data_IF_933439025283
#
_entry.id   IF_933439025283
#
_cell.length_a   1.000
_cell.length_b   1.000
_cell.length_c   1.000
_cell.angle_alpha   90.00
_cell.angle_beta   90.00
_cell.angle_gamma   90.00
#
_symmetry.space_group_name_H-M   'P 1'
#
loop_
_entity.id
_entity.type
_entity.pdbx_description
1 polymer ?
#
# COMPACT_ATOMS: atom_id res chain seq x y z
N UNK A 1 5.91 8.89 -12.30
CA UNK A 1 6.01 9.03 -10.48
C UNK A 1 4.59 8.33 -10.09
N UNK A 2 4.97 7.46 -9.20
CA UNK A 2 3.67 6.44 -8.23
C UNK A 2 3.42 7.40 -7.25
N UNK A 3 1.89 7.10 -7.38
CA UNK A 3 0.93 8.00 -6.38
C UNK A 3 0.01 6.66 -5.73
N UNK A 4 -0.07 7.42 -4.39
CA UNK A 4 -1.15 6.32 -3.62
C UNK A 4 -2.30 7.35 -3.04
N UNK A 5 -3.36 6.63 -3.69
CA UNK A 5 -4.61 7.96 -3.59
C UNK A 5 -5.54 7.18 -3.09
N UNK A 6 -6.25 7.11 -1.74
CA UNK A 6 -7.31 6.65 -0.75
C UNK A 6 -8.27 7.48 -0.81
N UNK A 7 -9.41 6.57 -1.50
CA UNK A 7 -10.67 7.00 -1.44
C UNK A 7 -11.67 6.51 -0.90
N UNK A 8 -12.74 6.94 -0.71
CA UNK A 8 -14.63 6.07 0.11
C UNK A 8 -15.17 6.57 -1.18
N UNK A 9 -15.43 5.17 -1.50
CA UNK A 9 -16.76 4.98 -2.61
C UNK A 9 -17.96 4.11 -1.80
N UNK A 10 -19.13 4.26 -2.72
CA UNK A 10 -19.92 3.10 -2.45
C UNK A 10 -19.74 1.92 -2.82
N UNK A 11 -20.26 0.86 -1.66
CA UNK A 11 -19.69 -0.36 -1.51
C UNK A 11 -20.73 -0.91 -2.48
N UNK A 12 -20.87 -0.98 -3.70
CA UNK A 12 -22.06 -1.45 -4.93
C UNK A 12 -21.33 -1.86 -5.95
N UNK A 13 -21.51 -2.73 -6.92
CA UNK A 13 -20.81 -3.02 -8.37
C UNK A 13 -20.98 -1.79 -9.03
N UNK A 14 -19.78 -1.50 -9.84
CA UNK A 14 -19.72 -0.61 -10.77
C UNK A 14 -18.90 0.60 -10.39
N UNK A 15 -18.71 0.89 -8.58
CA UNK A 15 -18.75 2.21 -8.10
C UNK A 15 -16.19 1.97 -8.72
N UNK A 16 -16.38 0.96 -8.52
CA UNK A 16 -14.25 1.23 -8.78
C UNK A 16 -14.40 1.09 -10.19
N UNK A 17 -15.39 0.54 -11.01
CA UNK A 17 -15.20 1.04 -12.79
C UNK A 17 -15.11 2.28 -13.57
N UNK A 18 -16.20 3.10 -12.23
CA UNK A 18 -16.12 4.47 -13.00
C UNK A 18 -15.16 5.41 -11.92
N UNK A 19 -14.73 5.15 -10.88
CA UNK A 19 -13.26 5.45 -10.83
C UNK A 19 -12.00 5.02 -11.80
N UNK A 20 -12.15 3.70 -12.00
CA UNK A 20 -11.01 3.30 -12.92
C UNK A 20 -11.04 4.20 -14.14
N UNK A 21 -12.02 4.12 -14.88
CA UNK A 21 -12.49 5.20 -15.66
C UNK A 21 -12.01 6.55 -15.75
N UNK A 22 -12.13 7.40 -15.00
CA UNK A 22 -11.67 8.52 -14.49
C UNK A 22 -10.16 8.76 -14.57
N UNK A 23 -9.61 7.79 -13.66
CA UNK A 23 -8.26 7.26 -13.81
C UNK A 23 -7.50 6.95 -14.98
N UNK A 24 -8.22 6.52 -16.17
CA UNK A 24 -7.66 6.30 -17.06
C UNK A 24 -7.67 7.30 -18.39
N UNK A 25 -9.25 8.05 -17.95
CA UNK A 25 -9.25 9.12 -18.71
C UNK A 25 -8.19 10.13 -18.58
N UNK A 26 -7.30 10.55 -16.94
CA UNK A 26 -6.48 11.22 -16.95
C UNK A 26 -4.94 11.08 -17.12
N UNK A 27 -5.14 9.75 -18.19
CA UNK A 27 -3.63 9.35 -18.26
C UNK A 27 -3.02 8.56 -17.02
N UNK A 28 -3.62 8.00 -15.76
CA UNK A 28 -2.90 7.36 -15.18
C UNK A 28 -3.18 6.28 -15.28
N UNK A 29 -2.12 5.11 -15.59
CA UNK A 29 -2.10 3.50 -15.03
C UNK A 29 -2.26 2.90 -13.79
N UNK A 30 -3.09 2.07 -13.79
CA UNK A 30 -3.20 1.66 -12.42
C UNK A 30 -2.27 0.15 -11.83
N UNK A 31 -1.87 0.64 -11.28
CA UNK A 31 -0.57 -0.53 -10.39
C UNK A 31 -0.97 -1.25 -9.81
N UNK A 32 -2.02 -0.92 -8.58
CA UNK A 32 -2.30 -1.25 -7.59
C UNK A 32 -3.78 -1.26 -6.92
N UNK A 33 -4.62 -1.62 -6.83
CA UNK A 33 -6.20 -1.74 -6.17
C UNK A 33 -6.04 -2.68 -4.44
N UNK A 34 -6.17 -2.00 -3.49
CA UNK A 34 -6.51 -2.77 -2.41
C UNK A 34 -7.62 -2.04 -1.76
N UNK A 35 -8.51 -3.04 -1.19
CA UNK A 35 -9.61 -2.73 -0.39
C UNK A 35 -9.08 -2.74 0.89
N UNK A 36 -9.06 -1.60 1.75
CA UNK A 36 -8.97 -1.08 3.38
C UNK A 36 -9.81 -1.85 3.82
N UNK A 37 -11.09 -1.55 4.06
CA UNK A 37 -12.16 -1.63 4.68
C UNK A 37 -13.61 -1.69 3.59
N UNK A 38 -14.52 -2.55 4.48
CA UNK A 38 -15.85 -2.42 3.75
C UNK A 38 -16.74 -2.41 4.90
N UNK A 39 -17.62 -1.20 5.01
CA UNK A 39 -18.85 -1.15 6.06
C UNK A 39 -20.00 -0.30 5.61
N UNK A 40 -21.08 -0.66 6.21
CA UNK A 40 -22.37 0.50 6.51
C UNK A 40 -22.34 1.50 4.75
N UNK A 41 -22.32 0.25 3.58
CA UNK A 41 -22.77 0.91 2.01
C UNK A 41 -21.42 1.40 1.36
N UNK A 42 -20.26 1.46 1.95
CA UNK A 42 -18.77 1.99 1.46
C UNK A 42 -17.86 1.50 1.72
N UNK A 43 -16.80 1.27 0.88
CA UNK A 43 -15.58 1.06 0.75
C UNK A 43 -14.56 2.19 0.87
N UNK A 44 -13.20 1.95 1.59
CA UNK A 44 -12.43 2.51 1.81
C UNK A 44 -11.01 1.75 1.02
N UNK A 45 -10.31 2.22 -0.26
CA UNK A 45 -9.26 2.14 -1.55
C UNK A 45 -8.09 2.65 -1.24
N UNK A 46 -7.59 2.30 -1.31
CA UNK A 46 -6.12 2.50 -1.78
C UNK A 46 -5.81 2.27 -3.05
N UNK A 47 -5.77 3.07 -3.95
CA UNK A 47 -5.16 2.63 -5.03
C UNK A 47 -3.99 3.30 -5.85
N UNK A 48 -2.94 2.65 -6.45
CA UNK A 48 -1.45 2.65 -6.55
C UNK A 48 -1.87 3.30 -8.03
N UNK A 49 -1.19 4.30 -8.37
CA UNK A 49 -1.10 4.74 -9.58
C UNK A 49 0.85 5.21 -10.48
N UNK A 50 0.73 4.83 -11.50
CA UNK A 50 1.35 5.45 -11.74
C UNK A 50 1.08 6.89 -13.26
N UNK A 51 1.13 8.08 -12.82
CA UNK A 51 1.23 9.23 -13.30
C UNK A 51 2.28 9.85 -14.63
N UNK A 52 2.26 9.03 -15.49
CA UNK A 52 3.13 9.25 -16.46
C UNK A 52 3.11 10.98 -17.23
N UNK A 53 1.93 11.12 -17.39
CA UNK A 53 1.53 12.22 -17.84
C UNK A 53 2.19 13.67 -17.02
N UNK A 54 2.48 13.44 -15.48
CA UNK A 54 2.39 14.31 -14.43
C UNK A 54 1.45 15.34 -14.40
N UNK A 55 0.09 14.59 -14.36
CA UNK A 55 -1.32 15.94 -14.10
C UNK A 55 -0.88 15.89 -12.72
N UNK A 56 -1.34 16.76 -12.88
CA UNK A 56 -1.18 17.80 -11.44
C UNK A 56 -2.41 16.97 -9.84
N UNK A 57 -2.24 16.91 -8.73
CA UNK A 57 -3.12 15.83 -7.59
C UNK A 57 -4.39 16.61 -8.00
N UNK A 58 -4.21 17.88 -7.80
CA UNK A 58 -5.27 18.61 -7.28
C UNK A 58 -6.37 18.18 -8.52
N UNK A 59 -5.63 17.97 -9.73
CA UNK A 59 -6.79 17.44 -11.26
C UNK A 59 -7.37 16.10 -11.03
N UNK A 60 -6.10 15.38 -10.54
CA UNK A 60 -6.90 13.90 -10.32
C UNK A 60 -7.98 13.80 -9.24
N UNK A 61 -7.94 14.75 -8.18
CA UNK A 61 -8.65 15.05 -7.25
C UNK A 61 -10.02 15.44 -7.31
N UNK A 62 -9.79 16.43 -7.99
CA UNK A 62 -11.32 17.24 -8.77
C UNK A 62 -11.79 15.89 -9.07
N UNK A 63 -11.06 15.25 -10.64
CA UNK A 63 -11.97 14.19 -11.53
C UNK A 63 -12.26 12.82 -10.91
N UNK A 64 -11.85 12.78 -9.54
CA UNK A 64 -12.53 12.00 -8.65
C UNK A 64 -13.36 12.32 -8.10
N UNK A 65 -13.56 12.94 -7.44
CA UNK A 65 -14.34 13.72 -6.56
C UNK A 65 -16.06 14.16 -7.42
N UNK A 66 -15.62 14.13 -8.80
CA UNK A 66 -16.50 14.42 -9.79
C UNK A 66 -17.47 13.26 -10.34
N UNK A 67 -17.32 11.64 -9.22
CA UNK A 67 -17.56 11.17 -9.43
C UNK A 67 -18.68 10.96 -8.41
N UNK A 68 -20.20 10.32 -8.43
CA UNK A 68 -21.27 10.48 -7.80
C UNK A 68 -20.31 9.68 -6.10
N UNK A 69 -20.85 10.04 -4.97
CA UNK A 69 -20.33 8.74 -4.24
C UNK A 69 -19.10 8.84 -3.57
N UNK A 70 -18.08 9.76 -4.79
CA UNK A 70 -16.59 9.87 -4.11
C UNK A 70 -16.14 10.57 -3.11
N UNK A 71 -15.13 10.03 -2.12
CA UNK A 71 -14.28 11.38 -1.64
C UNK A 71 -12.86 10.58 -1.58
N UNK A 72 -12.21 11.73 -1.71
CA UNK A 72 -10.74 11.57 -1.62
C UNK A 72 -10.00 11.56 -0.47
N UNK A 73 -9.72 10.73 0.21
CA UNK A 73 -9.32 10.89 1.84
C UNK A 73 -7.92 11.54 1.49
N UNK A 74 -7.09 11.17 0.25
CA UNK A 74 -5.55 11.63 0.76
C UNK A 74 -5.15 11.38 -1.00
N UNK A 75 -4.00 11.40 -1.31
CA UNK A 75 -3.37 11.27 -2.45
C UNK A 75 -1.82 11.66 -1.72
N UNK A 76 -0.63 10.80 -2.06
CA UNK A 76 0.39 11.19 -1.66
C UNK A 76 1.28 10.20 -2.86
N UNK A 77 2.95 10.48 -3.10
CA UNK A 77 4.16 10.06 -2.98
C UNK A 77 4.28 9.00 -3.06
N UNK A 78 4.59 7.57 -3.35
CA UNK A 78 4.73 6.24 -3.00
C UNK A 78 5.96 5.97 -3.29
N UNK A 79 6.87 5.27 -2.65
CA UNK A 79 8.00 4.35 -3.14
C UNK A 79 7.72 2.80 -3.42
N UNK A 80 6.36 2.00 -2.78
CA UNK A 80 6.05 1.09 -2.76
C UNK A 80 5.80 0.68 -4.59
N UNK A 81 6.36 -0.17 -5.14
CA UNK A 81 6.29 -0.73 -6.22
C UNK A 81 5.36 -1.63 -6.10
N UNK A 82 4.49 -1.55 -7.35
CA UNK A 82 3.45 -2.56 -7.32
C UNK A 82 4.29 -4.13 -7.83
N UNK A 83 3.60 -5.32 -7.00
CA UNK A 83 4.07 -6.53 -7.60
C UNK A 83 5.49 -6.54 -6.32
N UNK A 84 5.98 -6.10 -5.32
CA UNK A 84 6.93 -6.47 -4.29
C UNK A 84 6.00 -6.43 -3.26
N UNK A 85 6.13 -7.57 -3.42
CA UNK A 85 5.28 -8.42 -1.30
C UNK A 85 6.75 -8.85 -0.73
N UNK A 86 7.42 -7.11 0.37
CA UNK A 86 8.66 -7.32 0.83
C UNK A 86 8.40 -8.26 2.05
N UNK A 87 6.94 -8.99 2.59
CA UNK A 87 6.86 -10.15 3.25
C UNK A 87 7.06 -11.03 3.00
N UNK A 88 7.18 -11.35 1.69
CA UNK A 88 7.03 -12.77 0.62
C UNK A 88 8.36 -12.97 0.23
N UNK A 89 9.30 -11.44 0.74
CA UNK A 89 10.66 -11.72 0.27
C UNK A 89 11.27 -12.19 1.58
N UNK A 90 11.26 -11.35 2.64
CA UNK A 90 11.27 -11.79 4.22
C UNK A 90 10.90 -13.33 4.73
N UNK A 91 9.94 -14.29 3.81
CA UNK A 91 9.61 -15.38 4.33
C UNK A 91 10.46 -16.58 3.38
N UNK A 92 10.47 -15.74 2.07
CA UNK A 92 11.97 -16.35 1.55
C UNK A 92 13.29 -16.69 1.37
N UNK A 93 13.49 -15.41 2.59
CA UNK A 93 14.76 -15.50 2.53
C UNK A 93 14.86 -16.19 4.21
N UNK A 94 14.12 -16.40 4.96
CA UNK A 94 13.94 -16.95 5.98
C UNK A 94 13.67 -18.44 6.26
N UNK A 95 13.30 -18.98 5.47
CA UNK A 95 13.18 -20.35 4.98
C UNK A 95 14.18 -20.79 4.18
N UNK A 96 15.03 -19.88 3.63
CA UNK A 96 16.32 -20.52 3.20
C UNK A 96 17.47 -20.44 4.39
N UNK A 97 17.69 -19.63 4.80
CA UNK A 97 18.87 -18.85 5.99
C UNK A 97 19.11 -20.02 6.88
N UNK A 98 18.64 -21.57 6.96
CA UNK A 98 18.71 -22.48 8.02
C UNK A 98 19.21 -21.75 9.13
N UNK A 99 20.05 -21.84 10.09
CA UNK A 99 20.39 -21.48 11.21
C UNK A 99 20.73 -20.00 11.71
N UNK A 100 20.18 -19.29 10.59
CA UNK A 100 20.51 -17.97 10.83
C UNK A 100 18.86 -17.59 10.43
N UNK A 101 18.03 -18.29 10.77
CA UNK A 101 16.71 -17.73 10.09
C UNK A 101 15.95 -16.84 11.20
N UNK A 102 16.54 -17.14 12.48
CA UNK A 102 15.71 -16.01 13.74
C UNK A 102 16.30 -14.81 13.50
N UNK A 103 18.05 -14.64 12.99
CA UNK A 103 18.58 -13.18 12.71
C UNK A 103 18.20 -12.36 11.69
N UNK A 104 17.92 -13.72 10.36
CA UNK A 104 17.60 -13.04 9.01
C UNK A 104 16.16 -12.03 9.61
N UNK A 105 15.43 -13.12 10.36
CA UNK A 105 14.31 -12.19 10.57
C UNK A 105 13.85 -10.78 11.47
N UNK A 106 15.14 -10.61 12.41
CA UNK A 106 14.80 -9.59 13.09
C UNK A 106 15.86 -8.74 12.38
N UNK A 107 16.69 -8.64 11.28
CA UNK A 107 17.17 -7.80 10.62
C UNK A 107 16.51 -7.33 9.38
N UNK A 108 15.14 -8.23 9.07
CA UNK A 108 14.18 -7.45 8.28
C UNK A 108 13.44 -6.55 8.48
N UNK A 109 12.96 -7.31 10.13
CA UNK A 109 11.88 -5.83 10.55
C UNK A 109 11.59 -4.89 10.81
N UNK A 110 12.71 -4.31 10.75
CA UNK A 110 13.09 -2.70 10.52
C UNK A 110 12.54 -2.13 8.94
N UNK A 111 12.82 -2.54 8.28
CA UNK A 111 13.02 -2.63 6.79
C UNK A 111 11.07 -2.75 6.67
N UNK A 112 10.51 -3.79 6.83
CA UNK A 112 8.92 -4.65 6.95
C UNK A 112 7.94 -3.35 8.03
N UNK A 113 8.08 -2.70 8.73
CA UNK A 113 7.62 -2.20 10.04
C UNK A 113 7.72 -0.62 10.04
N UNK A 114 9.31 -0.16 9.36
CA UNK A 114 9.36 1.28 9.22
C UNK A 114 9.88 1.55 10.57
N UNK A 115 10.39 0.61 11.36
CA UNK A 115 10.92 0.78 12.51
C UNK A 115 12.23 0.82 12.63
N UNK A 116 13.09 1.80 13.37
CA UNK A 116 14.62 1.90 13.95
C UNK A 116 15.46 0.93 13.99
N UNK A 117 14.87 -0.04 14.92
CA UNK A 117 15.87 -1.31 15.17
C UNK A 117 14.59 -2.25 15.48
N UNK A 118 15.10 -3.31 15.55
CA UNK A 118 14.01 -4.88 16.38
C UNK A 118 14.96 -5.84 17.01
N UNK A 119 14.39 -6.14 17.93
CA UNK A 119 15.55 -7.17 18.80
C UNK A 119 14.71 -8.74 19.19
N UNK A 120 14.95 -9.93 19.52
CA UNK A 120 14.48 -10.89 20.03
C UNK A 120 15.13 -11.26 21.48
N UNK A 121 14.20 -11.40 22.59
CA UNK A 121 14.29 -11.74 23.70
C UNK A 121 14.04 -12.80 23.86
N UNK A 122 14.44 -13.54 25.16
CA UNK A 122 14.01 -14.36 25.99
C UNK A 122 13.01 -14.39 26.64
N UNK A 123 12.26 -15.39 27.35
CA UNK A 123 10.98 -15.23 28.65
C UNK A 123 11.79 -14.11 29.46
N UNK A 124 12.84 -13.66 30.05
CA UNK A 124 12.88 -13.31 30.86
C UNK A 124 13.72 -11.62 30.77
N UNK A 125 12.96 -11.36 29.62
CA UNK A 125 13.69 -10.49 29.39
C UNK A 125 15.05 -9.93 28.94
N UNK A 126 15.73 -10.91 28.46
CA UNK A 126 17.04 -10.74 27.70
C UNK A 126 17.52 -10.92 26.33
N UNK A 127 17.60 -9.85 26.13
CA UNK A 127 18.16 -9.69 24.51
C UNK A 127 19.00 -10.80 24.00
N UNK A 128 18.34 -11.59 23.34
CA UNK A 128 19.43 -12.53 22.22
C UNK A 128 20.00 -12.15 21.37
N UNK A 129 19.76 -11.28 20.30
CA UNK A 129 19.82 -10.58 19.24
C UNK A 129 19.14 -8.87 18.89
N UNK A 130 19.54 -8.06 18.20
CA UNK A 130 19.29 -6.94 17.58
C UNK A 130 19.66 -6.57 16.75
N UNK A 131 19.01 -5.73 15.36
CA UNK A 131 19.65 -5.68 14.35
C UNK A 131 20.00 -4.28 14.04
#
# INVERSE_FOLDING_TARGET
>A
MLLRVRLVLPDRPGSLAQVTRVLGAAGADITQVTVLDRGDGRAVDDITIFNPAGTPRQTLVKSLEGVEGVTVEGIWTTREAPGTYPELEILKYITTAGDRALTTLVDSLPVLFSADWAATTTAEHRVVYAS
#
